data_IF_201151046798
#
_entry.id   IF_201151046798
#
_cell.length_a   1.000
_cell.length_b   1.000
_cell.length_c   1.000
_cell.angle_alpha   90.00
_cell.angle_beta   90.00
_cell.angle_gamma   90.00
#
_symmetry.space_group_name_H-M   'P 1'
#
loop_
_entity.id
_entity.type
_entity.pdbx_description
1 polymer ?
#
# COMPACT_ATOMS: atom_id res chain seq x y z
N UNK A 1 3.50 5.12 -13.71
CA UNK A 1 3.54 5.09 -12.51
C UNK A 1 4.22 4.59 -12.00
N UNK A 2 5.04 3.19 -12.28
CA UNK A 2 5.76 2.41 -11.49
C UNK A 2 7.29 3.83 -11.28
N UNK A 3 7.47 4.41 -12.50
CA UNK A 3 8.51 5.37 -12.10
C UNK A 3 8.78 6.26 -11.27
N UNK A 4 7.79 6.89 -10.80
CA UNK A 4 6.78 7.86 -9.96
C UNK A 4 7.11 6.82 -8.39
N UNK A 5 6.76 5.59 -8.32
CA UNK A 5 7.18 5.02 -7.29
C UNK A 5 8.57 4.69 -6.89
N UNK A 6 9.28 4.15 -8.17
CA UNK A 6 11.01 4.09 -7.96
C UNK A 6 11.40 5.35 -7.11
N UNK A 7 10.67 6.55 -8.08
CA UNK A 7 11.15 7.70 -7.81
C UNK A 7 11.48 8.16 -5.88
N UNK A 8 9.65 8.12 -6.06
CA UNK A 8 9.50 8.48 -4.16
C UNK A 8 9.92 7.92 -3.07
N UNK A 9 10.80 6.30 -3.72
CA UNK A 9 10.84 5.73 -2.60
C UNK A 9 12.51 5.54 -2.94
N UNK A 10 13.01 5.60 -3.81
CA UNK A 10 14.26 5.51 -4.11
C UNK A 10 14.78 4.36 -4.36
N UNK A 11 13.75 3.65 -4.50
CA UNK A 11 13.84 1.82 -4.44
C UNK A 11 14.63 0.60 -5.76
N UNK A 12 14.27 -0.33 -5.61
CA UNK A 12 14.73 -0.90 -6.77
C UNK A 12 13.37 -2.45 -6.53
N UNK A 13 12.68 -2.34 -8.00
CA UNK A 13 11.27 -3.44 -7.88
C UNK A 13 12.17 -4.41 -8.79
N UNK A 14 12.12 -5.69 -7.80
CA UNK A 14 12.41 -6.87 -8.38
C UNK A 14 11.29 -7.94 -8.41
N UNK A 15 11.00 -7.69 -10.15
CA UNK A 15 9.94 -8.40 -10.84
C UNK A 15 9.15 -9.82 -10.57
N UNK A 16 10.45 -10.52 -10.00
CA UNK A 16 10.43 -12.30 -10.11
C UNK A 16 9.69 -12.48 -8.76
N UNK A 17 10.41 -11.68 -7.95
CA UNK A 17 9.94 -11.80 -6.07
C UNK A 17 8.22 -10.91 -5.96
N UNK A 18 8.35 -9.96 -6.86
CA UNK A 18 7.13 -8.61 -6.58
C UNK A 18 7.43 -7.73 -5.23
N UNK A 19 8.57 -7.63 -5.32
CA UNK A 19 8.96 -6.71 -3.84
C UNK A 19 10.11 -5.31 -4.28
N UNK A 20 9.57 -4.99 -3.56
CA UNK A 20 9.74 -3.47 -3.58
C UNK A 20 10.84 -3.23 -2.90
N UNK A 21 12.61 -3.59 -3.85
CA UNK A 21 13.75 -2.72 -1.93
C UNK A 21 14.35 -1.44 -2.00
N UNK A 22 14.05 -1.17 -0.64
CA UNK A 22 14.26 0.68 -0.55
C UNK A 22 15.50 0.27 0.92
N UNK A 23 16.32 1.02 0.57
CA UNK A 23 17.32 1.49 1.53
C UNK A 23 16.87 2.39 2.55
N UNK A 24 16.78 1.65 3.69
CA UNK A 24 16.68 2.50 4.89
C UNK A 24 17.62 3.49 5.11
N UNK A 25 17.71 4.98 5.22
CA UNK A 25 18.20 5.82 6.26
C UNK A 25 18.59 5.17 7.14
N UNK A 26 19.85 5.34 7.33
CA UNK A 26 20.52 4.57 8.38
C UNK A 26 20.15 5.38 9.77
N UNK A 27 19.82 4.74 10.94
CA UNK A 27 19.69 5.51 12.19
C UNK A 27 21.14 5.23 12.61
N UNK A 28 21.41 6.50 12.71
CA UNK A 28 22.64 6.17 13.41
C UNK A 28 22.44 6.39 15.15
N UNK A 29 22.54 4.41 15.33
CA UNK A 29 23.64 4.28 16.70
C UNK A 29 24.46 5.00 17.28
N UNK A 30 24.19 5.98 18.00
CA UNK A 30 25.75 6.17 18.66
C UNK A 30 26.10 4.99 19.54
N UNK A 31 26.89 4.21 19.22
CA UNK A 31 27.65 3.35 19.79
C UNK A 31 28.83 1.91 19.06
N UNK A 32 28.54 1.36 17.73
CA UNK A 32 28.91 0.58 17.45
C UNK A 32 30.12 1.08 16.14
N UNK A 33 30.83 0.73 16.31
CA UNK A 33 32.42 0.60 15.53
C UNK A 33 32.22 -0.30 14.39
N UNK A 34 31.49 -1.23 13.76
CA UNK A 34 31.14 -1.96 12.42
C UNK A 34 30.94 -1.39 11.52
N UNK A 35 31.13 -2.24 10.47
CA UNK A 35 30.85 -1.16 8.96
C UNK A 35 29.64 -1.71 8.75
N UNK A 36 28.63 -1.30 9.41
CA UNK A 36 26.93 -0.99 9.27
C UNK A 36 26.69 -0.96 7.35
N UNK A 37 26.31 -2.19 6.81
CA UNK A 37 25.44 -2.59 5.80
C UNK A 37 24.22 -1.66 5.56
N UNK A 38 23.69 -1.02 4.67
CA UNK A 38 21.88 -0.40 4.50
C UNK A 38 21.26 -1.13 4.73
N UNK A 39 20.65 -1.38 5.66
CA UNK A 39 19.56 -2.50 5.82
C UNK A 39 18.55 -2.20 4.93
N UNK A 40 18.38 -3.33 3.59
CA UNK A 40 17.56 -3.15 2.56
C UNK A 40 15.69 -3.43 3.08
N UNK A 41 15.43 -2.82 2.97
CA UNK A 41 13.96 -3.32 3.79
C UNK A 41 12.73 -3.47 2.37
N UNK A 42 12.24 -4.82 2.18
CA UNK A 42 11.21 -5.02 1.49
C UNK A 42 10.01 -4.65 1.80
N UNK A 43 9.72 -3.64 0.66
CA UNK A 43 8.16 -3.07 0.86
C UNK A 43 7.28 -3.41 0.09
N UNK A 44 5.95 -3.37 -0.03
CA UNK A 44 5.05 -3.29 -1.20
C UNK A 44 4.55 -2.45 -1.71
N UNK A 45 3.69 -2.12 -2.57
CA UNK A 45 3.30 -0.42 -3.13
C UNK A 45 1.69 -1.21 -3.80
N UNK A 46 0.86 -0.57 -3.87
CA UNK A 46 -0.58 -0.26 -4.94
C UNK A 46 -0.59 0.29 -5.52
N UNK A 47 -0.96 0.58 -6.75
CA UNK A 47 -0.87 1.09 -7.58
C UNK A 47 -2.61 1.61 -8.25
N UNK A 48 -3.31 2.54 -8.53
CA UNK A 48 -4.07 2.90 -9.06
C UNK A 48 -3.95 3.86 -9.97
N UNK A 49 -3.95 3.62 -11.08
CA UNK A 49 -3.91 4.55 -12.29
C UNK A 49 -4.71 5.80 -12.71
N UNK A 50 -6.23 5.21 -12.44
CA UNK A 50 -7.58 5.79 -12.26
C UNK A 50 -8.65 5.52 -12.26
N UNK A 51 -8.46 6.50 -10.56
CA UNK A 51 -9.46 6.61 -9.38
C UNK A 51 -10.36 7.65 -9.84
N UNK A 52 -11.43 6.61 -10.60
CA UNK A 52 -13.03 8.05 -11.00
C UNK A 52 -13.81 8.27 -9.88
N UNK A 53 -13.86 9.91 -9.78
CA UNK A 53 -14.87 10.24 -8.96
C UNK A 53 -15.65 11.73 -9.14
N UNK A 54 -16.22 11.73 -9.96
CA UNK A 54 -16.97 13.06 -10.54
C UNK A 54 -16.96 14.07 -9.76
N UNK A 55 -17.06 14.14 -8.51
CA UNK A 55 -17.25 15.05 -7.28
C UNK A 55 -15.99 15.85 -7.28
N UNK A 56 -15.03 14.89 -8.04
CA UNK A 56 -13.21 15.84 -7.73
C UNK A 56 -12.87 16.99 -8.93
N UNK A 57 -14.14 16.76 -9.98
CA UNK A 57 -13.86 18.11 -10.49
C UNK A 57 -14.48 19.45 -9.54
N UNK A 58 -15.41 19.44 -8.60
CA UNK A 58 -15.70 20.28 -7.74
C UNK A 58 -14.91 21.03 -6.86
N UNK A 59 -13.92 19.98 -6.35
CA UNK A 59 -12.67 19.74 -5.50
C UNK A 59 -11.74 20.82 -5.86
N UNK A 60 -11.07 21.94 -5.38
CA UNK A 60 -9.50 22.30 -5.84
C UNK A 60 -8.88 21.82 -5.09
N UNK A 61 -7.33 20.88 -6.13
CA UNK A 61 -6.50 20.37 -5.53
C UNK A 61 -6.00 20.82 -4.03
N UNK A 62 -5.84 22.11 -3.80
CA UNK A 62 -5.41 22.38 -2.68
C UNK A 62 -6.07 21.97 -1.66
N UNK A 63 -7.58 22.29 -1.38
CA UNK A 63 -8.25 21.40 -0.33
C UNK A 63 -8.68 20.04 -0.53
N UNK A 64 -8.45 19.67 -1.63
CA UNK A 64 -8.17 17.73 -1.74
C UNK A 64 -6.97 17.60 -0.47
N UNK A 65 -5.74 18.30 -0.94
CA UNK A 65 -4.43 17.63 -0.04
C UNK A 65 -4.71 18.03 1.27
N UNK A 66 -5.48 18.88 1.54
CA UNK A 66 -5.44 19.65 3.14
C UNK A 66 -6.72 18.72 4.07
N UNK A 67 -7.87 17.85 3.12
CA UNK A 67 -8.45 17.02 3.37
C UNK A 67 -7.77 15.22 4.00
N UNK A 68 -6.98 15.30 2.54
CA UNK A 68 -6.12 14.18 3.03
C UNK A 68 -5.36 14.45 4.50
N UNK A 69 -4.57 15.21 4.54
CA UNK A 69 -3.51 15.58 5.40
C UNK A 69 -4.41 16.00 6.83
N UNK A 70 -5.77 16.04 6.99
CA UNK A 70 -6.16 16.10 8.11
C UNK A 70 -6.68 14.68 7.92
N UNK A 71 -7.02 13.26 7.32
CA UNK A 71 -7.48 12.69 7.73
C UNK A 71 -5.89 10.96 7.84
N UNK A 72 -4.86 11.89 7.99
CA UNK A 72 -3.52 11.58 8.04
C UNK A 72 -2.92 10.65 6.61
N UNK A 73 -3.74 10.87 5.53
CA UNK A 73 -3.49 10.18 4.23
C UNK A 73 -1.98 11.27 3.51
N UNK A 74 -1.27 10.66 3.55
CA UNK A 74 0.47 11.15 3.10
C UNK A 74 1.54 10.55 3.25
N UNK A 75 2.49 11.16 2.73
CA UNK A 75 3.99 9.90 2.27
C UNK A 75 4.59 10.66 3.44
N UNK A 76 5.13 9.46 4.34
CA UNK A 76 6.78 9.95 5.09
C UNK A 76 7.96 9.53 4.45
N UNK A 77 8.45 10.44 4.21
CA UNK A 77 10.17 10.38 3.56
C UNK A 77 11.22 9.78 3.78
N UNK A 78 11.20 9.81 5.57
CA UNK A 78 12.04 9.53 6.24
C UNK A 78 11.83 7.72 6.37
N UNK A 79 10.21 7.27 6.18
CA UNK A 79 10.30 5.59 6.32
C UNK A 79 10.02 5.41 5.17
N UNK A 80 9.60 6.14 3.82
CA UNK A 80 9.49 5.70 2.60
C UNK A 80 8.23 5.13 2.89
N UNK A 81 7.02 5.36 2.98
CA UNK A 81 5.95 4.46 2.99
C UNK A 81 4.71 5.97 3.51
N UNK A 82 3.37 5.40 3.11
CA UNK A 82 2.55 6.08 3.37
C UNK A 82 2.07 6.28 1.63
N UNK A 83 0.96 7.09 1.61
CA UNK A 83 0.35 7.53 0.07
C UNK A 83 1.18 8.67 -0.99
N UNK A 84 1.10 8.74 -2.08
CA UNK A 84 1.14 9.41 -2.78
C UNK A 84 0.24 9.64 -4.04
N UNK A 85 -0.25 10.71 -4.62
CA UNK A 85 -1.25 11.06 -5.29
C UNK A 85 -0.41 11.39 -7.07
N UNK A 86 -1.06 10.97 -7.83
CA UNK A 86 -0.71 11.43 -9.00
C UNK A 86 -2.01 12.09 -9.95
N UNK A 87 -2.33 13.71 -9.88
CA UNK A 87 -3.38 14.32 -10.24
C UNK A 87 -3.32 13.92 -11.94
N UNK A 88 -4.35 14.32 -12.52
CA UNK A 88 -4.60 13.90 -13.96
C UNK A 88 -4.88 15.48 -14.46
N UNK A 89 -3.87 16.23 -14.90
CA UNK A 89 -4.32 17.79 -15.76
C UNK A 89 -4.80 17.66 -16.54
N UNK A 90 -6.55 17.15 -16.56
CA UNK A 90 -7.66 16.83 -17.76
C UNK A 90 -8.58 18.13 -17.18
N UNK A 91 -8.87 18.46 -18.28
CA UNK A 91 -10.31 19.93 -18.17
C UNK A 91 -10.95 19.31 -17.40
N UNK A 92 -11.59 17.85 -16.78
CA UNK A 92 -12.69 17.42 -16.48
C UNK A 92 -12.40 17.01 -14.70
N UNK A 93 -11.42 16.58 -14.65
CA UNK A 93 -10.35 16.42 -13.14
C UNK A 93 -11.06 15.33 -12.36
N UNK A 94 -11.70 15.06 -12.56
CA UNK A 94 -12.42 13.79 -12.28
C UNK A 94 -12.02 12.68 -11.83
N UNK A 95 -10.47 12.47 -12.16
CA UNK A 95 -9.83 11.13 -11.50
C UNK A 95 -8.34 11.49 -11.05
N UNK A 96 -7.55 10.93 -10.70
CA UNK A 96 -6.40 10.81 -10.21
C UNK A 96 -5.95 9.41 -10.32
N UNK A 97 -4.50 9.44 -9.54
CA UNK A 97 -3.94 8.07 -9.69
C UNK A 97 -3.28 8.46 -8.06
N UNK A 98 -3.49 6.89 -7.23
CA UNK A 98 -2.48 7.12 -6.41
C UNK A 98 -1.52 5.69 -5.67
N UNK A 99 -0.38 5.83 -5.10
CA UNK A 99 0.38 4.69 -5.05
C UNK A 99 0.16 4.74 -3.26
N UNK A 100 0.24 3.40 -3.05
CA UNK A 100 0.51 3.32 -1.04
C UNK A 100 1.52 2.67 -1.73
N UNK A 101 2.39 2.47 -0.39
CA UNK A 101 3.05 1.76 0.10
C UNK A 101 3.43 1.48 1.42
N UNK A 102 3.69 0.39 2.04
CA UNK A 102 3.68 -0.21 3.17
C UNK A 102 4.92 -1.23 3.23
N UNK A 103 5.24 -1.98 4.63
CA UNK A 103 6.22 -2.99 4.49
C UNK A 103 5.81 -3.93 3.91
N UNK A 104 4.09 -4.83 4.38
CA UNK A 104 3.94 -5.84 4.15
C UNK A 104 2.56 -5.17 2.70
N UNK A 105 2.03 -6.36 2.55
CA UNK A 105 1.17 -6.51 1.18
C UNK A 105 -0.29 -6.10 1.61
N UNK A 106 -0.67 -6.71 3.22
CA UNK A 106 -2.29 -6.27 3.87
C UNK A 106 -2.22 -4.61 3.98
N UNK A 107 -1.06 -4.16 4.76
CA UNK A 107 -1.11 -2.94 5.12
C UNK A 107 -0.92 -1.88 3.89
N UNK A 108 -0.22 -2.44 2.43
CA UNK A 108 -0.40 -1.46 1.37
C UNK A 108 -2.04 -1.37 0.89
N UNK A 109 -2.76 -2.89 0.72
CA UNK A 109 -3.61 -2.72 0.71
C UNK A 109 -4.91 -2.00 1.00
N UNK A 110 -4.84 -2.41 2.61
CA UNK A 110 -5.65 -2.07 3.61
C UNK A 110 -5.70 -0.69 3.55
N UNK A 111 -4.49 -0.01 3.40
CA UNK A 111 -4.41 1.64 3.64
C UNK A 111 -4.45 2.14 1.74
N UNK A 112 -4.87 1.35 1.15
CA UNK A 112 -5.55 1.65 -0.14
C UNK A 112 -6.80 2.25 -0.35
N UNK A 113 -7.31 0.80 0.02
CA UNK A 113 -9.13 0.78 0.06
C UNK A 113 -9.46 1.86 1.10
N UNK A 114 -8.77 2.31 2.35
CA UNK A 114 -9.06 2.97 3.19
C UNK A 114 -9.20 4.65 3.20
N UNK A 115 -8.07 5.13 1.94
CA UNK A 115 -7.97 6.05 1.36
C UNK A 115 -9.12 6.22 0.26
N UNK A 116 -9.10 5.45 -0.46
CA UNK A 116 -10.71 5.46 -1.28
C UNK A 116 -12.07 5.85 -0.30
N UNK A 117 -11.77 4.99 0.36
CA UNK A 117 -13.07 4.95 1.54
C UNK A 117 -13.94 6.49 2.22
N UNK A 118 -12.65 6.69 2.34
CA UNK A 118 -12.49 8.42 3.28
C UNK A 118 -12.38 9.51 2.00
N UNK A 119 -11.58 9.18 0.87
CA UNK A 119 -11.68 10.37 0.09
C UNK A 119 -13.25 10.30 -0.79
N UNK A 120 -13.41 9.26 -0.65
CA UNK A 120 -15.33 9.13 -1.26
C UNK A 120 -16.61 10.19 -0.02
N UNK A 121 -15.90 9.44 1.05
CA UNK A 121 -16.92 10.11 2.21
C UNK A 121 -16.20 11.83 2.19
N UNK A 122 -15.36 12.30 2.06
CA UNK A 122 -14.97 13.64 1.92
C UNK A 122 -15.38 14.46 0.53
N UNK A 123 -15.56 13.69 -0.35
CA UNK A 123 -15.96 14.77 -1.87
C UNK A 123 -17.92 14.20 -2.50
N UNK A 124 -18.10 13.28 -1.48
CA UNK A 124 -19.63 13.00 -1.54
C UNK A 124 -20.65 13.83 -0.31
N UNK A 125 -21.51 14.02 -1.24
CA UNK A 125 -22.71 14.38 0.21
C UNK A 125 -23.64 13.38 0.19
N UNK A 126 -24.86 13.37 1.02
CA UNK A 126 -26.21 12.58 0.86
C UNK A 126 -26.84 12.84 -0.63
N UNK A 127 -27.04 13.92 -1.35
CA UNK A 127 -27.82 14.18 -2.62
C UNK A 127 -26.72 14.81 -3.39
N UNK A 128 -25.85 14.28 -3.33
CA UNK A 128 -24.54 14.15 -4.35
C UNK A 128 -23.22 12.90 -4.16
N UNK A 129 -23.43 12.19 -4.22
CA UNK A 129 -22.61 11.04 -4.44
C UNK A 129 -21.52 10.38 -5.82
N UNK A 130 -21.98 11.52 -6.33
CA UNK A 130 -20.83 10.93 -7.72
C UNK A 130 -20.61 9.68 -8.35
N UNK A 131 -20.54 9.82 -9.17
CA UNK A 131 -20.02 8.66 -10.34
C UNK A 131 -18.51 8.12 -9.78
N UNK A 132 -18.33 6.71 -9.40
CA UNK A 132 -17.04 6.33 -9.10
C UNK A 132 -16.83 4.99 -8.86
N UNK A 133 -15.69 4.46 -9.23
CA UNK A 133 -14.91 3.00 -9.22
C UNK A 133 -14.82 2.70 -8.03
N UNK A 134 -14.70 3.68 -6.84
CA UNK A 134 -13.92 3.57 -5.88
C UNK A 134 -14.59 1.65 -5.27
N UNK A 135 -15.91 2.15 -4.82
CA UNK A 135 -16.54 1.24 -3.59
C UNK A 135 -16.63 -0.45 -4.76
N UNK A 136 -16.36 -0.77 -6.09
CA UNK A 136 -15.59 -1.82 -6.63
C UNK A 136 -14.56 -2.11 -6.40
N UNK A 137 -13.86 -1.20 -6.70
CA UNK A 137 -12.13 -1.45 -6.62
C UNK A 137 -11.85 -1.98 -4.79
N UNK A 138 -12.67 -1.13 -3.76
CA UNK A 138 -12.61 -1.33 -2.30
C UNK A 138 -12.83 -3.24 -2.08
N UNK A 139 -14.02 -3.17 -2.99
CA UNK A 139 -14.82 -4.51 -2.97
C UNK A 139 -14.10 -5.36 -3.16
N UNK A 140 -13.41 -5.53 -3.99
CA UNK A 140 -12.21 -6.42 -4.85
C UNK A 140 -10.88 -6.81 -4.22
N UNK A 141 -10.24 -5.66 -3.76
CA UNK A 141 -9.68 -5.15 -2.31
C UNK A 141 -9.75 -6.47 -1.20
N UNK A 142 -11.15 -6.33 -0.36
CA UNK A 142 -11.52 -6.89 0.49
C UNK A 142 -11.49 -8.67 0.38
N UNK A 143 -12.18 -8.92 -1.06
CA UNK A 143 -11.72 -10.06 -1.84
C UNK A 143 -10.18 -10.49 -1.47
N UNK A 144 -9.45 -9.71 -2.01
CA UNK A 144 -8.11 -10.15 -2.29
C UNK A 144 -7.56 -10.41 -0.96
N UNK A 145 -8.00 -9.35 0.28
CA UNK A 145 -7.28 -9.48 1.30
C UNK A 145 -8.23 -10.68 1.91
N UNK A 146 -9.34 -11.29 1.71
CA UNK A 146 -9.99 -12.38 2.33
C UNK A 146 -8.97 -13.68 1.40
N UNK A 147 -9.14 -13.82 0.40
CA UNK A 147 -8.13 -14.76 -0.10
C UNK A 147 -6.71 -14.92 0.09
N UNK A 148 -5.99 -14.28 0.79
CA UNK A 148 -4.65 -13.94 1.53
C UNK A 148 -4.95 -14.32 2.68
N UNK A 149 -5.21 -14.16 3.76
CA UNK A 149 -5.58 -14.35 4.83
C UNK A 149 -5.73 -16.00 5.04
N UNK A 150 -6.72 -16.39 3.69
CA UNK A 150 -7.08 -18.11 3.72
C UNK A 150 -5.60 -18.57 3.73
N UNK A 151 -4.84 -18.04 2.29
CA UNK A 151 -3.47 -19.09 1.75
C UNK A 151 -2.50 -19.18 2.94
N UNK A 152 -2.54 -17.90 3.81
CA UNK A 152 -1.52 -17.73 4.73
C UNK A 152 -2.12 -19.13 6.34
N UNK A 153 -2.90 -18.73 6.26
CA UNK A 153 -3.56 -19.97 7.46
C UNK A 153 -3.58 -21.47 6.84
N UNK A 154 -3.57 -21.51 5.52
CA UNK A 154 -3.45 -22.98 5.06
C UNK A 154 -2.03 -23.85 4.73
N UNK A 155 -0.82 -22.69 4.90
CA UNK A 155 0.04 -22.62 4.55
C UNK A 155 0.82 -22.97 6.07
N UNK A 156 0.60 -22.33 6.82
CA UNK A 156 0.93 -22.51 8.60
C UNK A 156 0.14 -23.84 8.84
N UNK A 157 -0.93 -24.24 8.45
CA UNK A 157 -1.33 -25.80 8.85
C UNK A 157 -0.34 -26.79 8.11
N UNK A 158 -0.12 -26.55 7.41
CA UNK A 158 0.57 -27.77 6.12
C UNK A 158 1.98 -27.89 6.93
N UNK A 159 2.65 -27.07 7.52
CA UNK A 159 4.06 -26.33 7.99
C UNK A 159 3.76 -27.10 9.46
N UNK A 160 3.04 -26.85 10.34
CA UNK A 160 2.53 -28.05 10.90
C UNK A 160 2.39 -29.41 11.50
N UNK A 161 1.35 -29.66 10.15
CA UNK A 161 1.66 -31.41 9.97
C UNK A 161 2.67 -31.98 9.82
N UNK A 162 3.10 -31.21 8.54
CA UNK A 162 4.61 -31.95 8.07
C UNK A 162 5.71 -31.44 9.35
N UNK A 163 5.91 -31.08 9.88
CA UNK A 163 6.78 -31.08 11.40
C UNK A 163 6.35 -31.73 12.53
N UNK A 164 5.29 -31.99 12.49
CA UNK A 164 4.60 -32.98 13.43
C UNK A 164 4.73 -34.42 12.71
N UNK A 165 4.77 -34.59 11.62
CA UNK A 165 5.18 -35.99 11.34
C UNK A 165 6.80 -36.33 11.23
N UNK A 166 7.34 -35.24 10.98
CA UNK A 166 8.56 -35.29 11.19
C UNK A 166 9.48 -35.83 12.68
N UNK A 167 8.56 -35.00 13.28
CA UNK A 167 8.63 -35.57 15.05
C UNK A 167 8.54 -36.70 15.41
N UNK A 168 7.25 -37.41 14.63
CA UNK A 168 6.86 -39.03 15.05
C UNK A 168 7.65 -39.94 14.32
N UNK A 169 8.29 -39.83 13.08
CA UNK A 169 9.43 -40.22 12.44
C UNK A 169 10.59 -40.59 13.17
N UNK A 170 11.11 -39.46 13.98
CA UNK A 170 12.35 -39.67 14.86
C UNK A 170 12.15 -40.30 16.16
N UNK A 171 11.11 -41.08 16.84
CA UNK A 171 10.99 -41.11 18.05
C UNK A 171 11.06 -42.49 17.96
N UNK A 172 10.60 -43.26 16.83
CA UNK A 172 10.79 -45.14 16.50
C UNK A 172 12.14 -45.23 15.88
N UNK A 173 13.29 -44.95 16.31
CA UNK A 173 14.54 -45.34 15.88
C UNK A 173 15.60 -44.93 17.48
#
# INVERSE_FOLDING_TARGET
MTQLMLLVTGGKLDCRTSRLEVAKPFLLQKGSKDTALPAVASHYAVLGSRLLHTNLSMVHYSVFFQMCKAQGIGFDIKEKQGTVFVLHDSCERYSLGMVTVSDDLQGALMTFARNLSVIHQEVSAPNMQGETNFKDLIRDIEEVLGITIQNKSQVTKEEEETVAVAVRTKLDH
#
